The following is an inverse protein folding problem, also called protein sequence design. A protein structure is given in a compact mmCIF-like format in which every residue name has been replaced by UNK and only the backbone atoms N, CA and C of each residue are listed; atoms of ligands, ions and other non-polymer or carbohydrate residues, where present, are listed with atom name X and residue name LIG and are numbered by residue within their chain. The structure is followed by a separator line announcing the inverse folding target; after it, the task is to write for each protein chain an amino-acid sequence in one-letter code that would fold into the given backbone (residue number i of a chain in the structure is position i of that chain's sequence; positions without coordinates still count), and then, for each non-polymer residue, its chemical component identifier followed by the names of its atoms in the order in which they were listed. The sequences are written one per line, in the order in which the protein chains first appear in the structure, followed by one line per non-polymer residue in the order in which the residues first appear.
data_IF_476498276188
#
_entry.id   IF_476498276188
#
_cell.length_a   1.000
_cell.length_b   1.000
_cell.length_c   1.000
_cell.angle_alpha   90.00
_cell.angle_beta   90.00
_cell.angle_gamma   90.00
#
_symmetry.space_group_name_H-M   'P 1'
#
loop_
_entity.id
_entity.type
_entity.pdbx_description
1 polymer ?
#
# COMPACT_ATOMS: atom_id res chain seq x y z
N UNK A 1 18.99 -60.70 38.99
CA UNK A 1 19.26 -59.35 39.71
C UNK A 1 18.90 -57.84 39.42
N UNK A 2 17.36 -57.07 39.64
CA UNK A 2 16.71 -56.65 39.29
C UNK A 2 17.45 -55.23 38.52
N UNK A 3 16.77 -54.53 37.83
CA UNK A 3 16.83 -52.91 37.36
C UNK A 3 16.47 -52.11 38.04
N UNK A 4 17.43 -50.91 38.46
CA UNK A 4 16.80 -49.41 38.61
C UNK A 4 16.17 -48.65 37.33
N UNK A 5 14.95 -48.48 36.74
CA UNK A 5 14.48 -47.22 36.53
C UNK A 5 14.95 -46.17 36.13
N UNK A 6 15.38 -45.21 35.02
CA UNK A 6 15.43 -43.99 34.57
C UNK A 6 14.92 -43.42 35.06
N UNK A 7 14.49 -42.44 36.10
CA UNK A 7 14.15 -41.93 37.10
C UNK A 7 13.80 -40.65 35.80
N UNK A 8 12.60 -39.74 35.14
CA UNK A 8 12.35 -38.98 34.51
C UNK A 8 12.17 -37.93 35.50
N UNK A 9 13.13 -37.36 34.85
CA UNK A 9 13.15 -35.29 36.24
C UNK A 9 12.60 -35.14 34.88
N UNK A 10 10.83 -34.57 35.09
CA UNK A 10 9.94 -33.46 35.22
C UNK A 10 10.89 -32.10 34.88
N UNK A 11 11.20 -31.48 33.87
CA UNK A 11 11.31 -30.20 33.60
C UNK A 11 10.09 -29.91 33.27
N UNK A 12 9.32 -29.60 34.71
CA UNK A 12 8.45 -28.07 34.51
C UNK A 12 8.35 -27.11 33.86
N UNK A 13 8.44 -26.59 32.52
CA UNK A 13 8.04 -25.83 31.48
C UNK A 13 6.98 -25.23 31.74
N UNK A 14 6.64 -24.48 32.70
CA UNK A 14 5.53 -23.48 33.03
C UNK A 14 5.44 -22.67 31.80
N UNK A 15 5.49 -22.74 30.64
CA UNK A 15 5.03 -22.14 29.28
C UNK A 15 3.86 -21.57 29.43
N UNK A 16 3.99 -20.20 29.40
CA UNK A 16 2.36 -19.40 29.59
C UNK A 16 2.36 -19.23 27.62
N UNK A 17 1.34 -20.13 27.53
CA UNK A 17 0.84 -20.19 26.31
C UNK A 17 0.02 -19.10 25.62
N UNK A 18 1.03 -18.39 24.77
CA UNK A 18 0.71 -16.75 24.25
C UNK A 18 0.44 -17.77 23.02
N UNK A 19 -1.11 -17.54 23.55
CA UNK A 19 -1.86 -18.13 22.29
C UNK A 19 -2.28 -16.87 21.15
N UNK A 20 -1.51 -17.19 19.56
CA UNK A 20 -1.64 -16.55 18.43
C UNK A 20 -2.88 -16.37 18.39
N UNK A 21 -3.55 -14.98 18.52
CA UNK A 21 -4.82 -14.17 18.26
C UNK A 21 -5.20 -14.77 16.70
N UNK A 22 -6.34 -16.03 16.48
CA UNK A 22 -6.86 -15.67 15.50
C UNK A 22 -7.82 -14.90 15.17
N UNK A 23 -7.66 -14.22 14.16
CA UNK A 23 -8.79 -13.50 13.78
C UNK A 23 -9.68 -14.22 12.89
N UNK A 24 -10.63 -14.49 13.39
CA UNK A 24 -11.26 -15.20 12.85
C UNK A 24 -12.04 -13.97 11.61
N UNK A 25 -12.24 -14.30 10.43
CA UNK A 25 -11.98 -13.90 9.21
C UNK A 25 -13.78 -13.38 8.67
N UNK A 26 -14.28 -13.09 10.55
CA UNK A 26 -16.20 -13.38 9.99
C UNK A 26 -16.85 -12.19 10.49
N UNK A 27 -16.23 -11.26 9.86
CA UNK A 27 -17.31 -9.72 9.27
C UNK A 27 -16.53 -8.52 8.45
N UNK A 28 -16.78 -9.40 7.05
CA UNK A 28 -16.32 -8.07 6.22
C UNK A 28 -17.43 -7.85 5.24
N UNK A 29 -17.96 -6.97 6.09
CA UNK A 29 -19.34 -6.06 5.66
C UNK A 29 -18.39 -5.02 5.40
N UNK A 30 -18.32 -4.80 4.04
CA UNK A 30 -18.44 -3.25 3.38
C UNK A 30 -17.39 -2.37 3.69
N UNK A 31 -16.08 -2.23 3.34
CA UNK A 31 -16.10 -1.16 1.80
C UNK A 31 -14.41 -1.85 1.77
N UNK A 32 -14.16 -1.25 0.38
CA UNK A 32 -13.24 -1.66 -0.37
C UNK A 32 -11.86 -0.26 0.08
N UNK A 33 -11.60 -0.74 1.91
CA UNK A 33 -10.52 -0.35 2.05
C UNK A 33 -9.20 -0.79 1.25
N UNK A 34 -8.72 -0.11 0.11
CA UNK A 34 -7.78 -0.93 -1.35
C UNK A 34 -7.00 -1.08 -0.02
N UNK A 35 -6.43 -1.96 0.35
CA UNK A 35 -4.97 -1.95 0.83
C UNK A 35 -3.90 -1.34 0.28
N UNK A 36 -4.10 -0.16 1.16
CA UNK A 36 -2.87 0.81 0.67
C UNK A 36 -1.89 0.57 1.07
N UNK A 37 -1.62 -0.54 2.30
CA UNK A 37 -0.39 -1.27 3.30
C UNK A 37 0.12 -2.56 2.34
N UNK A 38 -0.22 -2.70 1.47
CA UNK A 38 0.09 -4.15 1.26
C UNK A 38 1.28 -3.76 0.07
N UNK A 39 1.63 -2.68 -0.58
CA UNK A 39 2.43 -1.99 -1.28
C UNK A 39 4.05 -2.07 -0.66
N UNK A 40 4.05 -2.04 0.58
CA UNK A 40 5.81 -2.12 1.25
C UNK A 40 6.38 -3.57 1.06
N UNK A 41 5.78 -4.36 0.26
CA UNK A 41 6.21 -5.75 0.15
C UNK A 41 7.27 -6.00 -1.31
N UNK A 42 6.78 -4.84 -1.92
CA UNK A 42 7.29 -4.75 -3.79
C UNK A 42 8.07 -3.96 -3.68
N UNK A 43 9.17 -3.01 -2.62
CA UNK A 43 9.96 -2.31 -3.40
C UNK A 43 9.46 -0.74 -4.22
N UNK A 44 8.17 -0.44 -3.93
CA UNK A 44 7.54 0.41 -4.66
C UNK A 44 7.29 0.10 -6.29
N UNK A 45 7.73 -0.85 -6.72
CA UNK A 45 7.41 -1.51 -8.23
C UNK A 45 5.70 -1.30 -8.69
N UNK A 46 5.20 -1.30 -7.90
CA UNK A 46 4.23 -1.36 -7.90
C UNK A 46 3.37 0.28 -8.26
N UNK A 47 3.99 1.25 -7.61
CA UNK A 47 3.68 2.42 -7.71
C UNK A 47 2.74 3.15 -8.81
N UNK A 48 3.77 2.82 -9.91
CA UNK A 48 3.57 3.35 -11.62
C UNK A 48 2.79 2.72 -12.52
N UNK A 49 2.22 1.48 -10.95
CA UNK A 49 1.50 -0.18 -12.21
C UNK A 49 0.49 0.66 -12.97
N UNK A 50 0.47 0.49 -14.97
CA UNK A 50 -0.68 1.36 -15.44
C UNK A 50 -2.00 0.93 -14.70
N UNK A 51 -2.14 0.24 -14.01
CA UNK A 51 -3.70 -0.72 -13.23
C UNK A 51 -3.35 1.03 -11.92
N UNK A 52 -2.71 1.46 -11.23
CA UNK A 52 -2.69 2.23 -10.46
C UNK A 52 -2.75 3.74 -11.23
N UNK A 53 -2.20 3.77 -11.99
CA UNK A 53 -2.34 5.36 -12.76
C UNK A 53 -3.65 5.18 -13.65
N UNK A 54 -4.19 4.28 -14.07
CA UNK A 54 -5.12 4.68 -15.03
C UNK A 54 -6.33 4.52 -13.32
N UNK A 55 -6.38 3.81 -12.20
CA UNK A 55 -7.34 4.13 -11.04
C UNK A 55 -7.04 5.74 -10.81
N UNK A 56 -5.88 6.65 -10.95
CA UNK A 56 -5.88 8.18 -10.32
C UNK A 56 -6.65 8.97 -11.54
N UNK A 57 -6.62 8.60 -12.72
CA UNK A 57 -7.13 8.81 -13.83
C UNK A 57 -8.29 9.40 -13.33
N UNK A 58 -9.09 8.11 -13.03
CA UNK A 58 -11.06 7.52 -13.02
C UNK A 58 -10.89 8.71 -11.52
N UNK A 59 -9.98 8.86 -10.95
CA UNK A 59 -10.31 9.31 -9.56
C UNK A 59 -10.49 10.90 -9.61
N UNK A 60 -9.54 11.48 -10.76
CA UNK A 60 -9.72 12.55 -11.18
C UNK A 60 -10.73 13.13 -11.78
N UNK A 61 -11.29 12.23 -12.65
CA UNK A 61 -12.36 12.35 -13.51
C UNK A 61 -13.52 12.61 -12.73
N UNK A 62 -13.63 11.56 -11.44
CA UNK A 62 -14.85 11.93 -10.36
C UNK A 62 -14.79 13.19 -9.93
N UNK A 63 -13.71 13.69 -9.33
CA UNK A 63 -13.64 14.61 -8.62
C UNK A 63 -14.10 14.60 -7.03
N UNK A 64 -14.66 13.74 -6.33
CA UNK A 64 -14.72 13.32 -5.19
C UNK A 64 -14.52 13.51 -4.15
N UNK A 65 -14.13 14.55 -3.33
CA UNK A 65 -13.15 15.02 -2.50
C UNK A 65 -12.40 13.90 -1.70
N UNK A 66 -12.94 12.88 -1.49
CA UNK A 66 -12.12 11.37 -1.49
C UNK A 66 -11.25 11.28 -2.22
N UNK A 67 -11.61 11.26 -3.18
CA UNK A 67 -11.05 10.50 -4.69
C UNK A 67 -9.59 11.39 -4.54
N UNK A 68 -9.93 12.89 -4.59
CA UNK A 68 -8.93 13.87 -5.25
C UNK A 68 -8.04 13.68 -3.36
N UNK A 69 -8.08 13.14 -2.42
CA UNK A 69 -7.53 13.05 -1.14
C UNK A 69 -6.41 12.09 -1.50
N UNK A 70 -6.71 10.42 -2.22
CA UNK A 70 -6.66 9.70 -2.40
C UNK A 70 -5.50 9.63 -3.47
N UNK A 71 -5.75 10.55 -4.41
CA UNK A 71 -4.72 10.66 -5.54
C UNK A 71 -3.95 11.96 -5.11
N UNK A 72 -4.37 12.79 -4.17
CA UNK A 72 -2.98 13.48 -3.44
C UNK A 72 -1.99 12.71 -2.48
N UNK A 73 -2.89 11.66 -1.67
CA UNK A 73 -1.67 10.67 -0.81
C UNK A 73 -0.55 9.51 -1.62
N UNK A 74 -1.08 9.19 -3.17
CA UNK A 74 -1.09 8.74 -4.07
C UNK A 74 0.80 9.79 -4.87
N UNK A 75 -0.04 11.01 -4.85
CA UNK A 75 1.30 11.74 -5.55
C UNK A 75 2.69 12.44 -4.25
N UNK A 76 2.10 11.76 -3.35
CA UNK A 76 3.36 11.63 -2.13
C UNK A 76 4.10 10.67 -2.07
N UNK A 77 3.26 9.54 -2.47
CA UNK A 77 4.35 8.63 -2.69
C UNK A 77 4.84 8.43 -3.51
N UNK A 78 4.73 9.04 -4.62
CA UNK A 78 5.47 8.88 -5.75
C UNK A 78 6.83 9.74 -5.87
N UNK A 79 6.91 10.92 -4.58
CA UNK A 79 7.81 11.37 -4.13
C UNK A 79 9.08 10.44 -3.42
N UNK A 80 8.12 9.65 -2.33
CA UNK A 80 8.94 8.77 -1.87
C UNK A 80 9.70 7.66 -2.39
N UNK A 81 9.18 7.36 -3.62
CA UNK A 81 9.58 6.31 -4.72
C UNK A 81 10.90 7.23 -5.93
N UNK A 82 11.09 8.54 -5.85
CA UNK A 82 12.09 9.01 -6.11
C UNK A 82 11.71 9.43 -7.92
N UNK A 83 10.01 9.63 -7.47
CA UNK A 83 9.79 10.30 -9.34
C UNK A 83 9.92 12.08 -9.09
N UNK A 84 10.50 12.37 -9.96
CA UNK A 84 10.88 13.93 -10.67
C UNK A 84 10.29 13.79 -11.62
N UNK A 85 9.50 15.07 -11.81
CA UNK A 85 8.77 15.34 -13.48
C UNK A 85 9.62 15.67 -14.33
N UNK A 86 11.05 16.07 -13.43
CA UNK A 86 12.51 15.99 -14.67
C UNK A 86 12.92 15.32 -15.13
N UNK A 87 12.74 13.79 -14.83
CA UNK A 87 13.14 12.36 -15.26
C UNK A 87 11.80 11.84 -15.79
N UNK A 88 12.73 11.28 -16.90
CA UNK A 88 11.34 10.28 -17.72
C UNK A 88 11.01 9.22 -17.07
N UNK A 89 10.15 8.64 -16.74
CA UNK A 89 9.91 7.30 -16.21
C UNK A 89 9.06 6.65 -16.64
N UNK A 90 9.23 5.90 -17.82
CA UNK A 90 8.81 5.21 -18.99
C UNK A 90 7.75 4.51 -19.12
N UNK A 91 6.93 4.25 -17.51
CA UNK A 91 5.39 4.04 -18.01
C UNK A 91 4.81 5.24 -17.87
N UNK A 92 5.28 6.47 -17.07
CA UNK A 92 4.56 7.69 -17.19
C UNK A 92 4.70 8.44 -18.11
N UNK A 93 5.91 8.28 -19.65
CA UNK A 93 6.26 8.69 -20.41
C UNK A 93 5.12 9.15 -21.99
N UNK A 94 4.16 7.64 -21.02
CA UNK A 94 3.10 7.65 -22.26
C UNK A 94 1.84 9.02 -22.74
N UNK A 95 1.77 9.25 -23.64
CA UNK A 95 0.58 10.11 -23.89
C UNK A 95 -0.31 10.28 -23.16
N UNK A 96 -1.16 9.13 -22.66
CA UNK A 96 -2.12 9.09 -22.10
C UNK A 96 -2.02 9.71 -20.45
N UNK A 97 -0.38 9.69 -19.81
CA UNK A 97 -0.50 9.96 -19.14
C UNK A 97 -0.11 11.67 -18.95
N UNK A 98 -0.13 12.28 -20.16
CA UNK A 98 0.61 13.70 -19.99
C UNK A 98 0.00 14.29 -19.41
N UNK A 99 -1.86 14.30 -18.65
CA UNK A 99 -2.32 15.41 -18.50
C UNK A 99 -2.06 14.98 -16.69
N UNK A 100 -2.24 13.53 -16.57
CA UNK A 100 -1.56 13.21 -15.08
C UNK A 100 -0.45 13.62 -14.57
N UNK A 101 1.14 14.28 -15.61
CA UNK A 101 1.73 14.02 -14.78
C UNK A 101 1.76 15.65 -15.10
N UNK A 102 0.85 16.50 -15.68
CA UNK A 102 0.74 17.97 -15.48
C UNK A 102 0.07 17.87 -14.26
N UNK A 103 -1.05 17.48 -13.99
CA UNK A 103 -1.51 17.73 -12.44
C UNK A 103 -0.76 17.28 -11.60
N UNK A 104 0.00 16.69 -11.65
CA UNK A 104 1.00 16.15 -10.43
C UNK A 104 1.82 17.35 -10.26
N UNK A 105 2.44 18.42 -11.15
CA UNK A 105 3.27 18.66 -11.45
C UNK A 105 2.20 20.73 -10.49
N UNK A 106 1.58 20.65 -11.02
CA UNK A 106 0.55 21.62 -10.15
C UNK A 106 0.07 21.02 -8.72
N UNK A 107 0.24 19.94 -8.17
CA UNK A 107 0.00 19.92 -7.22
C UNK A 107 1.01 19.88 -5.99
N UNK A 108 2.08 19.50 -7.06
CA UNK A 108 3.22 19.67 -6.13
C UNK A 108 4.36 20.71 -5.88
N UNK A 109 3.80 22.09 -6.91
CA UNK A 109 3.80 23.36 -6.96
C UNK A 109 3.31 24.35 -5.84
N UNK A 110 1.88 23.76 -5.83
CA UNK A 110 0.96 25.23 -5.85
C UNK A 110 0.01 24.48 -4.80
N UNK A 111 -0.18 23.29 -4.51
CA UNK A 111 -0.82 22.25 -3.12
C UNK A 111 -2.22 22.11 -4.13
N UNK A 112 -2.56 22.41 -5.04
CA UNK A 112 -3.82 22.80 -6.00
C UNK A 112 -4.23 21.05 -6.99
N UNK A 113 -5.06 20.14 -6.68
CA UNK A 113 -5.32 19.35 -7.45
C UNK A 113 -6.48 20.00 -8.74
N UNK A 114 -5.86 20.75 -9.81
CA UNK A 114 -6.96 21.12 -10.78
C UNK A 114 -8.02 20.23 -11.00
N UNK A 115 -9.20 20.09 -11.76
CA UNK A 115 -10.10 19.45 -12.46
C UNK A 115 -9.79 18.54 -13.84
N UNK A 116 -9.95 17.53 -13.93
CA UNK A 116 -8.93 16.63 -14.75
C UNK A 116 -9.57 17.17 -16.46
#
# INVERSE_FOLDING_TARGET
MASPELTGIGQAIGGDKRSLRYHDDDNRAEEEEENVDEEERAGGANVFSTKKLNQMIVSLKRGDEADLEQVAKRFARWETYGYNPATAHSILDQKKYDRLRQIYRQWKYHGNIPSY
#
